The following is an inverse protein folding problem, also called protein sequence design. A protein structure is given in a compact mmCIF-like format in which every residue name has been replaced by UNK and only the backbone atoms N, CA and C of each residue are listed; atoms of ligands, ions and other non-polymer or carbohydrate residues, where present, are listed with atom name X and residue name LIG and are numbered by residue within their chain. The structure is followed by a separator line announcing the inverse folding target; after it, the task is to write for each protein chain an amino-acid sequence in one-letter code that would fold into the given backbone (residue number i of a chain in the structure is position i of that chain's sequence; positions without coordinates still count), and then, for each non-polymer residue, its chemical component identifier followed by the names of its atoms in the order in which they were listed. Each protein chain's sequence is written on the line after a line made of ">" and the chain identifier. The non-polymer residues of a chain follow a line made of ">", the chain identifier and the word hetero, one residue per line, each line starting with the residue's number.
data_IF_020701627455
#
_entry.id   IF_020701627455
#
_cell.length_a   1.000
_cell.length_b   1.000
_cell.length_c   1.000
_cell.angle_alpha   90.00
_cell.angle_beta   90.00
_cell.angle_gamma   90.00
#
_symmetry.space_group_name_H-M   'P 1'
#
loop_
_entity.id
_entity.type
_entity.pdbx_description
1 polymer ?
#
# COMPACT_ATOMS: atom_id res chain seq x y z
N UNK A 1 19.88 -49.67 -30.51
CA UNK A 1 21.26 -49.97 -31.36
C UNK A 1 22.10 -48.70 -31.99
N UNK A 2 23.13 -48.11 -31.18
CA UNK A 2 24.62 -48.41 -31.61
C UNK A 2 24.63 -47.84 -33.11
N UNK A 3 25.43 -46.86 -33.31
CA UNK A 3 26.60 -46.41 -32.46
C UNK A 3 26.91 -44.94 -32.91
N UNK A 4 28.11 -44.43 -31.96
CA UNK A 4 28.96 -44.19 -31.81
C UNK A 4 30.03 -43.20 -32.70
N UNK A 5 30.24 -42.07 -31.99
CA UNK A 5 31.69 -40.64 -32.55
C UNK A 5 32.79 -41.14 -32.95
N UNK A 6 33.70 -40.33 -33.29
CA UNK A 6 34.86 -39.47 -32.87
C UNK A 6 35.18 -38.09 -33.22
N UNK A 7 35.20 -37.11 -32.21
CA UNK A 7 36.46 -36.67 -31.14
C UNK A 7 37.04 -35.84 -32.12
N UNK A 8 37.56 -34.64 -31.84
CA UNK A 8 38.94 -33.97 -30.85
C UNK A 8 38.89 -32.01 -31.47
N UNK A 9 39.02 -31.70 -30.13
CA UNK A 9 40.22 -30.16 -29.69
C UNK A 9 40.48 -29.29 -31.02
N UNK A 10 41.05 -28.46 -30.27
CA UNK A 10 41.44 -27.74 -29.14
C UNK A 10 41.07 -25.86 -29.29
N UNK A 11 41.57 -24.83 -28.46
CA UNK A 11 40.74 -23.74 -28.00
C UNK A 11 41.95 -22.68 -28.06
N UNK A 12 41.48 -21.47 -28.03
CA UNK A 12 42.14 -20.11 -27.41
C UNK A 12 42.50 -18.81 -28.31
N UNK A 13 42.34 -17.73 -28.26
CA UNK A 13 42.65 -17.19 -26.60
C UNK A 13 42.09 -15.96 -25.47
N UNK A 14 42.32 -15.78 -24.28
CA UNK A 14 42.38 -14.68 -23.77
C UNK A 14 43.71 -14.10 -23.31
N UNK A 15 43.50 -12.64 -23.09
CA UNK A 15 44.36 -11.81 -22.71
C UNK A 15 44.09 -10.25 -22.76
N UNK A 16 44.89 -9.36 -21.92
CA UNK A 16 45.03 -9.76 -20.52
C UNK A 16 44.72 -8.43 -19.22
N UNK A 17 44.43 -9.12 -18.09
CA UNK A 17 44.60 -8.03 -17.16
C UNK A 17 45.60 -7.00 -16.85
N UNK A 18 45.57 -5.91 -16.51
CA UNK A 18 46.43 -4.78 -16.53
C UNK A 18 46.13 -4.44 -14.51
N UNK A 19 47.53 -4.65 -13.54
CA UNK A 19 47.79 -4.69 -12.22
C UNK A 19 48.55 -2.88 -12.56
N UNK A 20 48.59 -2.40 -11.34
CA UNK A 20 48.34 -0.92 -10.74
C UNK A 20 49.69 -0.34 -10.30
N UNK A 21 49.49 0.89 -10.47
CA UNK A 21 51.26 1.94 -9.72
C UNK A 21 50.50 3.40 -9.62
N UNK A 22 51.63 3.66 -8.71
CA UNK A 22 51.19 4.64 -7.66
C UNK A 22 51.12 5.98 -7.72
N UNK A 23 50.58 7.08 -6.65
CA UNK A 23 51.54 8.52 -6.33
C UNK A 23 50.76 9.43 -7.44
N UNK A 24 50.49 10.29 -6.79
CA UNK A 24 50.65 11.67 -5.49
C UNK A 24 49.56 12.08 -5.07
N UNK A 25 49.56 13.56 -4.28
CA UNK A 25 49.18 13.78 -3.52
C UNK A 25 49.14 14.92 -3.77
N UNK A 26 48.84 16.47 -4.16
CA UNK A 26 48.88 17.67 -4.04
C UNK A 26 47.46 18.16 -2.81
N UNK A 27 48.34 18.88 -2.15
CA UNK A 27 47.64 19.92 -1.16
C UNK A 27 47.51 21.51 -2.07
N UNK A 28 46.40 21.87 -2.19
CA UNK A 28 46.15 23.14 -2.38
C UNK A 28 45.38 23.91 -1.36
N UNK A 29 45.88 25.32 -0.28
CA UNK A 29 45.25 25.94 0.54
C UNK A 29 44.38 27.15 -0.18
N UNK A 30 43.17 27.19 0.38
CA UNK A 30 42.50 28.23 -0.17
C UNK A 30 41.48 28.79 1.15
N UNK A 31 42.33 29.85 2.11
CA UNK A 31 41.56 30.36 3.44
C UNK A 31 40.40 31.11 3.13
N UNK A 32 39.30 31.70 3.93
CA UNK A 32 38.38 32.63 4.25
C UNK A 32 37.79 32.37 3.85
N UNK A 33 35.86 32.47 4.20
CA UNK A 33 35.74 33.69 5.27
C UNK A 33 34.56 33.25 6.53
N UNK A 34 34.92 33.26 7.57
CA UNK A 34 34.09 33.07 8.62
C UNK A 34 33.21 33.50 8.70
N UNK A 35 31.55 33.64 8.53
CA UNK A 35 30.35 33.88 9.11
C UNK A 35 29.54 33.01 9.87
N UNK A 36 29.32 33.07 11.15
CA UNK A 36 29.04 32.85 12.71
C UNK A 36 27.38 32.82 11.99
N UNK A 37 27.11 31.55 12.01
CA UNK A 37 25.61 31.39 12.41
C UNK A 37 24.96 30.38 13.67
N UNK A 38 24.98 31.24 14.91
CA UNK A 38 24.21 30.88 15.77
C UNK A 38 23.18 30.12 15.52
N UNK A 39 23.02 28.92 15.53
CA UNK A 39 21.87 27.78 15.50
C UNK A 39 21.61 27.32 16.93
N UNK A 40 20.98 27.89 17.87
CA UNK A 40 20.20 27.30 19.28
C UNK A 40 19.47 25.88 19.04
N UNK A 41 20.46 25.13 19.48
CA UNK A 41 20.44 23.76 19.63
C UNK A 41 18.46 23.62 20.53
N UNK A 42 17.54 22.94 20.76
CA UNK A 42 16.77 22.56 21.43
C UNK A 42 16.97 20.88 21.75
N UNK A 43 17.43 21.04 22.93
CA UNK A 43 17.61 19.61 23.78
C UNK A 43 16.90 18.51 23.48
N UNK A 44 17.67 17.17 23.79
CA UNK A 44 16.92 15.84 23.33
C UNK A 44 16.22 15.99 24.86
N UNK A 45 14.91 15.46 24.31
CA UNK A 45 13.89 14.99 25.42
C UNK A 45 14.06 13.26 25.32
N UNK A 46 13.90 13.02 27.02
CA UNK A 46 14.11 11.63 26.83
C UNK A 46 13.11 11.20 25.64
N UNK A 47 12.99 9.13 25.27
CA UNK A 47 12.09 8.84 24.86
C UNK A 47 11.05 8.57 25.79
N UNK A 48 9.56 8.29 25.17
CA UNK A 48 8.56 8.08 26.15
C UNK A 48 8.51 6.81 26.32
N UNK A 49 8.00 6.28 27.74
CA UNK A 49 7.68 5.13 27.97
C UNK A 49 7.20 4.37 27.34
N UNK A 50 7.79 2.83 27.42
CA UNK A 50 7.24 1.52 26.74
C UNK A 50 6.04 1.25 26.95
N UNK A 51 4.71 1.43 26.61
CA UNK A 51 3.48 1.18 27.02
C UNK A 51 3.62 -0.13 27.32
N UNK A 52 3.28 -0.49 28.90
CA UNK A 52 2.52 -1.56 29.60
C UNK A 52 1.27 -2.38 28.98
N UNK A 53 0.78 -3.06 28.96
CA UNK A 53 -1.04 -2.87 29.03
C UNK A 53 -0.99 -3.36 30.69
N UNK A 54 -2.15 -2.33 31.19
CA UNK A 54 -2.36 -2.41 32.72
C UNK A 54 -3.29 -3.23 32.60
N UNK A 55 -3.21 -4.90 33.82
CA UNK A 55 -3.90 -5.88 33.93
C UNK A 55 -5.69 -5.64 34.24
N UNK A 56 -6.30 -6.38 33.65
CA UNK A 56 -8.12 -6.20 33.91
C UNK A 56 -8.55 -5.03 34.08
N UNK A 57 -8.70 -3.85 33.57
CA UNK A 57 -9.79 -3.21 33.75
C UNK A 57 -10.86 -2.35 32.56
N UNK A 58 -12.04 -2.28 32.78
CA UNK A 58 -12.83 -1.76 31.83
C UNK A 58 -12.13 -0.53 31.25
N UNK A 59 -12.46 -0.83 29.72
CA UNK A 59 -12.61 0.58 28.96
C UNK A 59 -13.21 1.40 28.79
N UNK A 60 -12.69 2.25 30.03
CA UNK A 60 -13.32 3.75 30.51
C UNK A 60 -13.89 4.43 28.76
N UNK A 61 -15.05 4.85 28.99
CA UNK A 61 -15.44 5.72 27.94
C UNK A 61 -15.27 7.06 28.07
N UNK A 62 -14.29 7.76 27.52
CA UNK A 62 -13.25 8.44 27.80
C UNK A 62 -12.49 9.54 27.13
N UNK A 63 -12.37 8.66 25.61
CA UNK A 63 -12.08 9.76 24.51
C UNK A 63 -12.04 11.24 24.65
N UNK A 64 -11.53 12.38 24.95
CA UNK A 64 -12.12 13.97 24.51
C UNK A 64 -10.85 13.69 23.38
N UNK A 65 -11.11 14.14 22.14
CA UNK A 65 -10.54 14.53 21.10
C UNK A 65 -10.45 15.93 21.36
N UNK A 66 -8.70 16.30 21.20
CA UNK A 66 -8.77 17.98 20.91
C UNK A 66 -9.32 17.98 19.78
N UNK A 67 -9.92 19.85 19.91
CA UNK A 67 -10.53 20.21 18.79
C UNK A 67 -9.51 20.73 17.93
N UNK A 68 -9.06 20.55 17.05
CA UNK A 68 -7.99 20.84 16.10
C UNK A 68 -8.50 22.12 15.15
N UNK A 69 -7.87 23.20 15.26
CA UNK A 69 -8.45 24.41 14.22
C UNK A 69 -8.03 23.73 12.94
N UNK A 70 -8.85 24.09 12.08
CA UNK A 70 -8.70 23.80 10.24
C UNK A 70 -7.70 24.02 9.73
N UNK A 71 -6.86 22.84 10.00
CA UNK A 71 -5.72 23.18 9.16
C UNK A 71 -5.72 22.73 7.55
N UNK A 72 -5.72 23.65 6.97
CA UNK A 72 -5.92 23.53 5.36
C UNK A 72 -4.51 22.98 5.17
N UNK A 73 -4.24 21.36 4.85
CA UNK A 73 -3.80 20.45 4.43
C UNK A 73 -3.90 21.18 3.18
N UNK A 74 -2.57 22.08 2.66
CA UNK A 74 -1.83 22.13 1.76
C UNK A 74 -0.30 21.31 1.02
N UNK A 75 -0.58 20.25 0.41
CA UNK A 75 0.61 19.13 -0.34
C UNK A 75 1.24 20.06 -0.58
N UNK A 76 2.87 20.47 -0.08
CA UNK A 76 3.37 21.19 -0.84
C UNK A 76 3.81 20.57 -1.89
N UNK A 77 3.96 21.75 -2.94
CA UNK A 77 4.13 20.79 -4.49
C UNK A 77 5.93 20.53 -4.05
N UNK A 78 7.12 19.59 -4.52
CA UNK A 78 8.35 20.46 -5.04
C UNK A 78 8.32 21.05 -5.79
N UNK A 79 8.93 22.48 -5.61
CA UNK A 79 9.44 23.27 -6.16
C UNK A 79 9.88 23.18 -7.61
N UNK A 80 9.46 23.05 -9.06
CA UNK A 80 9.95 22.67 -9.81
C UNK A 80 11.06 23.73 -10.76
N UNK A 81 11.45 24.61 -9.94
CA UNK A 81 11.97 26.24 -10.76
C UNK A 81 13.08 25.92 -10.17
N UNK A 82 13.72 25.04 -9.64
CA UNK A 82 15.83 24.55 -9.13
C UNK A 82 15.65 23.06 -9.36
N UNK A 83 15.51 22.95 -10.83
CA UNK A 83 16.28 21.60 -11.18
C UNK A 83 17.70 22.06 -11.46
N UNK A 84 18.29 22.12 -10.63
CA UNK A 84 20.03 21.88 -10.70
C UNK A 84 20.06 20.78 -11.35
N UNK A 85 21.18 20.25 -11.94
CA UNK A 85 22.03 19.19 -12.79
C UNK A 85 22.33 18.62 -11.31
N UNK A 86 21.86 17.80 -11.05
CA UNK A 86 23.05 16.55 -10.26
C UNK A 86 22.88 16.12 -8.61
N UNK A 87 22.03 16.53 -7.79
CA UNK A 87 21.47 16.03 -6.53
C UNK A 87 20.49 15.26 -6.42
N UNK A 88 19.98 14.17 -5.95
CA UNK A 88 19.12 13.24 -5.63
C UNK A 88 19.13 13.80 -4.50
N UNK A 89 17.64 14.10 -4.43
CA UNK A 89 16.71 13.79 -2.88
C UNK A 89 17.42 12.45 -2.29
N UNK A 90 18.53 12.39 -1.37
CA UNK A 90 18.06 10.88 -0.28
C UNK A 90 17.40 11.38 0.27
N UNK A 91 16.04 10.72 0.14
CA UNK A 91 15.25 10.48 0.53
C UNK A 91 15.52 9.18 1.39
N UNK A 92 15.96 9.80 2.56
CA UNK A 92 16.24 8.05 3.75
C UNK A 92 14.69 8.60 4.74
N UNK A 93 13.92 8.14 3.92
CA UNK A 93 12.63 7.70 4.22
C UNK A 93 12.38 6.62 5.09
N UNK A 94 12.54 6.43 6.29
CA UNK A 94 12.01 5.87 7.31
C UNK A 94 11.18 4.55 6.88
N UNK A 95 10.95 3.19 7.20
CA UNK A 95 10.12 2.92 6.34
C UNK A 95 9.01 3.12 7.48
N UNK A 96 7.69 2.97 6.83
CA UNK A 96 6.40 2.93 7.63
C UNK A 96 5.70 2.11 6.52
N UNK A 97 4.71 1.24 7.67
CA UNK A 97 4.11 0.09 6.69
C UNK A 97 2.93 0.29 7.82
N UNK A 98 1.52 -0.52 7.17
CA UNK A 98 0.47 -0.54 8.16
C UNK A 98 -0.47 -1.95 7.68
N UNK A 99 -1.04 -1.85 8.93
CA UNK A 99 -2.81 -3.42 8.75
C UNK A 99 -3.83 -2.21 8.73
N UNK A 100 -3.91 -2.57 7.87
CA UNK A 100 -5.38 -1.57 7.53
C UNK A 100 -6.90 -2.60 7.40
N UNK A 101 -7.68 -3.05 8.43
CA UNK A 101 -8.74 -3.80 8.32
C UNK A 101 -9.79 -3.52 8.25
N UNK A 102 -10.93 -3.76 7.59
CA UNK A 102 -12.71 -3.45 7.54
C UNK A 102 -12.89 -4.08 8.97
N UNK A 103 -13.58 -3.53 9.94
CA UNK A 103 -13.90 -4.57 11.10
C UNK A 103 -15.65 -4.61 11.13
N UNK A 104 -15.22 -6.13 9.68
CA UNK A 104 -16.57 -6.62 9.14
C UNK A 104 -16.67 -7.78 9.94
N UNK A 105 -15.86 -8.22 11.17
CA UNK A 105 -15.95 -9.21 11.78
C UNK A 105 -14.68 -9.40 12.44
N UNK A 106 -14.18 -10.36 13.30
CA UNK A 106 -13.16 -10.80 13.87
C UNK A 106 -11.91 -10.93 12.99
N UNK A 107 -10.87 -10.96 13.41
CA UNK A 107 -9.59 -11.45 12.74
C UNK A 107 -9.52 -12.89 12.30
N UNK A 108 -9.28 -13.22 10.87
CA UNK A 108 -9.59 -14.59 10.68
C UNK A 108 -8.01 -14.90 9.85
N UNK A 109 -7.87 -16.32 9.39
CA UNK A 109 -6.22 -16.67 8.95
C UNK A 109 -5.58 -15.70 8.34
N UNK A 110 -6.74 -15.62 7.05
CA UNK A 110 -6.23 -14.42 5.70
C UNK A 110 -6.01 -13.32 6.43
N UNK A 111 -6.77 -12.83 7.44
CA UNK A 111 -5.90 -11.26 7.76
C UNK A 111 -4.83 -11.10 9.02
N UNK A 112 -4.89 -12.19 9.33
CA UNK A 112 -3.91 -12.98 10.54
C UNK A 112 -2.34 -12.99 9.55
N UNK A 113 -2.38 -13.32 8.41
CA UNK A 113 -1.61 -13.26 7.69
C UNK A 113 -1.06 -12.21 7.20
N UNK A 114 -1.91 -10.79 6.66
CA UNK A 114 -1.70 -9.87 6.32
C UNK A 114 -1.13 -8.78 7.34
N UNK A 115 -1.56 -9.03 8.45
CA UNK A 115 -1.31 -8.44 9.73
C UNK A 115 0.13 -8.87 9.91
N UNK A 116 0.36 -10.08 10.10
CA UNK A 116 1.89 -10.75 10.35
C UNK A 116 3.03 -10.32 9.26
N UNK A 117 2.63 -10.75 8.08
CA UNK A 117 3.73 -9.95 6.86
C UNK A 117 4.14 -8.49 6.96
N UNK A 118 2.82 -7.59 7.21
CA UNK A 118 3.26 -6.12 7.18
C UNK A 118 3.90 -5.61 8.51
N UNK A 119 3.54 -6.43 9.71
CA UNK A 119 4.14 -6.28 10.77
C UNK A 119 6.24 -6.82 10.66
N UNK A 120 5.94 -7.97 10.24
CA UNK A 120 7.53 -8.38 10.19
C UNK A 120 8.14 -7.68 9.03
N UNK A 121 7.55 -6.89 7.77
CA UNK A 121 8.40 -6.01 6.96
C UNK A 121 8.74 -4.76 7.63
N UNK A 122 8.15 -4.48 8.54
CA UNK A 122 8.23 -2.81 9.21
C UNK A 122 9.59 -3.49 10.25
N UNK A 123 9.48 -4.19 10.87
CA UNK A 123 10.54 -4.66 11.87
C UNK A 123 11.70 -5.27 11.32
N UNK A 124 11.25 -5.82 10.31
CA UNK A 124 12.98 -6.16 9.30
C UNK A 124 13.53 -4.92 8.93
N UNK A 125 12.94 -4.20 8.38
CA UNK A 125 13.22 -2.85 8.07
C UNK A 125 13.53 -1.48 9.11
N UNK A 126 12.94 -1.80 10.75
CA UNK A 126 13.68 -0.96 11.71
C UNK A 126 12.17 0.48 11.41
N UNK A 127 11.57 -0.07 10.84
CA UNK A 127 10.70 0.95 10.92
C UNK A 127 9.57 1.41 11.45
N UNK A 128 8.47 2.09 11.51
CA UNK A 128 6.91 2.18 11.82
C UNK A 128 6.27 1.18 11.41
N UNK A 129 4.82 0.47 12.17
CA UNK A 129 4.09 -0.34 12.23
C UNK A 129 2.58 0.14 12.59
N UNK A 130 1.63 0.76 11.87
CA UNK A 130 0.59 1.51 12.08
C UNK A 130 -0.44 0.54 11.68
N UNK A 131 -1.73 0.89 12.29
CA UNK A 131 -2.80 0.15 12.29
C UNK A 131 -3.56 0.98 12.07
N UNK A 132 -5.06 0.51 10.81
CA UNK A 132 -6.17 1.86 10.36
C UNK A 132 -7.25 1.21 10.82
N UNK A 133 -8.39 1.44 11.03
CA UNK A 133 -9.61 0.54 11.12
C UNK A 133 -10.32 0.82 9.72
N UNK A 134 -10.91 0.08 9.22
CA UNK A 134 -11.27 0.55 7.49
C UNK A 134 -13.24 0.63 7.88
N UNK A 135 -13.38 1.35 8.73
CA UNK A 135 -14.77 1.29 8.90
C UNK A 135 -15.67 1.97 8.04
N UNK A 136 -14.97 2.56 6.83
CA UNK A 136 -15.84 3.80 5.89
C UNK A 136 -17.35 3.14 5.23
N UNK A 137 -17.47 2.04 5.78
CA UNK A 137 -19.10 1.36 5.01
C UNK A 137 -19.70 0.55 6.95
N UNK A 138 -20.21 1.97 7.11
CA UNK A 138 -20.98 1.92 8.98
C UNK A 138 -21.77 0.57 8.97
N UNK A 139 -22.81 0.04 7.72
CA UNK A 139 -23.81 -0.81 8.08
C UNK A 139 -22.99 -2.55 7.79
N UNK A 140 -21.52 -2.50 7.78
CA UNK A 140 -21.27 -3.47 7.50
C UNK A 140 -20.18 -3.56 8.72
N UNK A 141 -20.19 -2.86 9.52
CA UNK A 141 -18.76 -2.55 10.64
C UNK A 141 -20.10 -2.80 11.97
N UNK A 142 -20.35 -4.56 12.71
CA UNK A 142 -21.42 -4.92 13.56
C UNK A 142 -20.52 -4.25 14.73
N UNK A 143 -21.24 -3.67 15.92
CA UNK A 143 -20.49 -2.96 17.25
C UNK A 143 -19.55 -4.01 17.70
N UNK A 144 -18.14 -3.37 18.28
CA UNK A 144 -17.38 -4.29 18.96
C UNK A 144 -16.31 -4.93 18.20
N UNK A 145 -16.66 -5.06 17.04
CA UNK A 145 -15.45 -5.18 16.20
C UNK A 145 -14.18 -5.21 16.20
N UNK A 146 -14.10 -3.38 15.69
CA UNK A 146 -13.02 -2.88 16.13
C UNK A 146 -12.13 -3.45 17.64
N UNK A 147 -12.67 -3.24 18.11
CA UNK A 147 -11.94 -3.51 19.49
C UNK A 147 -11.60 -5.18 19.62
N UNK A 148 -12.88 -6.01 19.07
CA UNK A 148 -12.19 -7.33 18.65
C UNK A 148 -10.94 -7.05 17.95
N UNK A 149 -10.79 -6.89 17.09
CA UNK A 149 -9.72 -6.80 16.00
C UNK A 149 -8.32 -6.47 17.40
N UNK A 150 -8.31 -5.30 17.88
CA UNK A 150 -7.53 -4.59 18.53
C UNK A 150 -7.11 -5.44 19.59
N UNK A 151 -7.92 -6.32 19.98
CA UNK A 151 -7.61 -7.42 21.29
C UNK A 151 -6.77 -8.60 20.99
N UNK A 152 -7.18 -8.73 19.20
CA UNK A 152 -6.82 -10.03 18.51
C UNK A 152 -5.26 -10.33 18.37
N UNK A 153 -5.07 -8.75 18.15
CA UNK A 153 -3.53 -7.90 17.32
C UNK A 153 -2.77 -8.05 18.90
N UNK A 154 -2.88 -7.76 19.98
CA UNK A 154 -2.47 -7.83 21.28
C UNK A 154 -2.41 -9.07 21.63
N UNK A 155 -3.06 -9.97 21.86
CA UNK A 155 -2.56 -11.19 22.24
C UNK A 155 -2.01 -11.91 21.28
N UNK A 156 -2.00 -11.51 19.76
CA UNK A 156 -0.41 -11.92 19.02
C UNK A 156 0.58 -11.14 18.76
N UNK A 157 0.86 -10.29 20.30
CA UNK A 157 1.63 -9.25 20.02
C UNK A 157 2.23 -8.70 18.98
N UNK A 158 1.49 -8.14 18.32
CA UNK A 158 1.34 -7.41 16.65
C UNK A 158 0.98 -6.20 17.02
N UNK A 159 1.71 -5.55 17.60
CA UNK A 159 1.37 -3.87 18.60
C UNK A 159 1.92 -2.78 17.62
N UNK A 160 1.24 -1.88 17.28
CA UNK A 160 0.78 -0.67 16.45
C UNK A 160 1.73 0.07 17.06
N UNK A 161 2.98 0.96 16.35
CA UNK A 161 3.59 2.58 17.31
C UNK A 161 2.94 3.11 17.68
N UNK A 162 1.71 3.85 17.12
CA UNK A 162 0.63 4.80 17.20
C UNK A 162 -0.42 4.34 17.14
N UNK A 163 -1.18 5.05 17.76
CA UNK A 163 -2.51 5.20 18.06
C UNK A 163 -3.88 4.59 16.83
N UNK A 164 -4.20 3.65 16.42
CA UNK A 164 -5.01 3.29 15.56
C UNK A 164 -6.20 4.48 14.97
N UNK A 165 -6.06 4.65 13.69
CA UNK A 165 -6.98 6.03 12.71
C UNK A 165 -8.05 5.04 12.58
N UNK A 166 -9.12 5.41 12.95
CA UNK A 166 -10.48 5.09 12.53
C UNK A 166 -11.03 6.30 11.15
N UNK A 167 -11.08 5.17 9.91
CA UNK A 167 -11.44 6.05 8.37
C UNK A 167 -13.12 6.89 8.61
N UNK A 168 -13.61 6.47 9.50
CA UNK A 168 -14.98 7.01 9.96
C UNK A 168 -14.98 8.43 10.25
N UNK A 169 -13.67 9.07 11.16
CA UNK A 169 -13.31 10.26 11.47
C UNK A 169 -12.51 10.68 10.28
N UNK A 170 -12.48 10.65 8.86
CA UNK A 170 -11.56 11.20 8.15
C UNK A 170 -12.43 12.10 7.06
N UNK A 171 -14.00 12.21 7.03
CA UNK A 171 -14.57 12.85 5.94
C UNK A 171 -14.26 13.49 5.37
N UNK A 172 -13.74 14.84 6.52
CA UNK A 172 -13.45 16.06 5.49
C UNK A 172 -12.07 16.08 4.81
N UNK A 173 -11.47 15.02 5.40
CA UNK A 173 -9.97 14.88 4.27
C UNK A 173 -9.90 13.98 2.89
N UNK A 174 -11.16 13.21 3.05
CA UNK A 174 -12.03 12.78 1.80
C UNK A 174 -12.68 13.94 0.10
N UNK A 175 -13.49 14.52 1.48
CA UNK A 175 -14.22 15.39 0.82
C UNK A 175 -12.85 16.29 0.32
N UNK A 176 -11.54 17.12 0.84
CA UNK A 176 -10.85 17.82 0.71
C UNK A 176 -10.35 17.32 -0.88
N UNK A 177 -9.78 16.11 -0.72
CA UNK A 177 -9.40 15.52 -2.06
C UNK A 177 -10.25 15.32 -3.24
N UNK A 178 -11.72 15.32 -3.01
CA UNK A 178 -12.07 15.02 -3.82
C UNK A 178 -12.50 16.60 -4.60
N UNK A 179 -12.51 18.04 -3.99
CA UNK A 179 -12.42 19.04 -3.81
C UNK A 179 -11.21 19.40 -5.11
N UNK A 180 -10.19 18.60 -4.60
CA UNK A 180 -8.59 19.24 -5.57
C UNK A 180 -9.02 18.54 -6.69
N UNK A 181 -9.38 17.48 -6.95
CA UNK A 181 -10.09 16.67 -8.16
C UNK A 181 -10.88 17.67 -8.87
N UNK A 182 -12.19 18.19 -8.55
CA UNK A 182 -13.00 18.79 -9.39
C UNK A 182 -12.48 20.01 -9.68
N UNK A 183 -11.43 21.07 -8.85
CA UNK A 183 -10.91 22.07 -9.32
C UNK A 183 -9.56 21.71 -10.49
N UNK A 184 -9.19 20.56 -10.77
CA UNK A 184 -9.15 20.43 -11.66
C UNK A 184 -9.19 19.28 -12.61
N UNK A 185 -10.94 19.32 -12.60
CA UNK A 185 -11.51 18.93 -14.05
C UNK A 185 -11.07 17.26 -13.82
N UNK A 186 -10.93 16.82 -12.81
CA UNK A 186 -10.29 15.60 -12.98
C UNK A 186 -11.33 14.37 -12.73
N UNK A 187 -12.52 15.16 -12.32
CA UNK A 187 -14.00 13.86 -11.64
C UNK A 187 -15.00 14.42 -12.60
N UNK A 188 -16.09 13.87 -12.61
CA UNK A 188 -17.35 14.46 -12.79
C UNK A 188 -18.29 13.80 -12.08
N UNK A 189 -19.79 14.24 -11.79
CA UNK A 189 -20.66 13.83 -11.29
C UNK A 189 -21.62 12.85 -12.45
N UNK A 190 -21.87 11.91 -11.56
CA UNK A 190 -22.63 10.66 -12.73
C UNK A 190 -24.15 10.24 -12.04
N UNK A 191 -24.97 10.24 -12.84
CA UNK A 191 -26.29 9.91 -12.64
C UNK A 191 -26.50 8.34 -13.10
N UNK A 192 -25.92 7.63 -13.23
CA UNK A 192 -25.89 5.68 -13.92
C UNK A 192 -26.14 5.27 -12.68
N UNK A 193 -27.01 4.18 -12.44
CA UNK A 193 -27.42 2.77 -11.92
C UNK A 193 -26.78 1.78 -12.24
N UNK A 194 -26.25 0.92 -11.53
CA UNK A 194 -25.59 -0.21 -12.22
C UNK A 194 -26.52 -1.07 -13.42
N UNK A 195 -27.92 -0.35 -13.09
CA UNK A 195 -28.79 -0.98 -14.67
C UNK A 195 -28.52 -0.54 -15.88
N UNK A 196 -28.09 0.90 -15.51
CA UNK A 196 -28.02 2.05 -16.63
C UNK A 196 -26.58 1.44 -17.56
N UNK A 197 -25.70 1.39 -16.30
CA UNK A 197 -24.42 0.52 -16.95
C UNK A 197 -24.23 -0.39 -17.79
N UNK A 198 -24.61 -2.02 -17.11
CA UNK A 198 -25.01 -3.25 -17.66
C UNK A 198 -25.84 -3.06 -18.99
N UNK A 199 -26.70 -2.21 -19.22
CA UNK A 199 -27.82 -1.85 -20.53
C UNK A 199 -26.67 -1.31 -21.81
N UNK A 200 -25.65 -0.25 -21.04
CA UNK A 200 -24.70 0.20 -22.07
C UNK A 200 -23.43 -0.48 -22.78
N UNK A 201 -23.14 -1.42 -21.79
CA UNK A 201 -22.08 -2.43 -21.71
C UNK A 201 -23.03 -3.47 -23.13
N UNK A 202 -24.11 -3.83 -22.85
CA UNK A 202 -24.94 -5.01 -23.76
C UNK A 202 -25.04 -4.34 -24.95
N UNK A 203 -25.75 -3.05 -25.11
CA UNK A 203 -25.37 -2.27 -26.49
C UNK A 203 -24.07 -2.33 -27.30
N UNK A 204 -22.65 -2.73 -26.47
CA UNK A 204 -21.61 -2.61 -26.81
C UNK A 204 -20.70 -4.20 -27.32
N UNK A 205 -21.86 -5.22 -26.93
CA UNK A 205 -21.33 -6.22 -27.13
C UNK A 205 -21.17 -7.12 -25.58
N UNK A 206 -20.87 -6.39 -24.62
CA UNK A 206 -20.32 -6.55 -23.87
C UNK A 206 -21.46 -7.48 -22.21
N UNK A 207 -21.29 -8.48 -22.18
CA UNK A 207 -22.42 -8.72 -21.26
C UNK A 207 -21.55 -8.98 -20.17
N UNK A 208 -21.72 -7.93 -19.16
CA UNK A 208 -21.14 -8.43 -17.86
C UNK A 208 -21.30 -9.59 -16.49
N UNK A 209 -20.32 -10.13 -16.32
CA UNK A 209 -20.53 -11.24 -15.46
C UNK A 209 -20.86 -11.33 -14.11
N UNK A 210 -21.21 -11.63 -13.05
CA UNK A 210 -21.14 -12.17 -12.00
C UNK A 210 -19.78 -12.11 -11.62
N UNK A 211 -19.65 -10.78 -10.49
CA UNK A 211 -17.70 -11.08 -9.65
C UNK A 211 -17.05 -10.64 -10.52
N UNK A 212 -17.01 -10.21 -11.80
CA UNK A 212 -16.30 -9.46 -12.39
C UNK A 212 -16.41 -7.90 -12.22
N UNK A 213 -15.52 -6.94 -12.62
CA UNK A 213 -15.58 -5.84 -13.12
C UNK A 213 -16.39 -5.45 -13.69
N UNK A 214 -16.93 -4.47 -13.42
CA UNK A 214 -17.54 -3.89 -14.47
C UNK A 214 -17.13 -2.46 -14.95
N UNK A 215 -16.51 -1.78 -16.38
CA UNK A 215 -15.89 -1.21 -17.05
C UNK A 215 -16.79 0.08 -17.33
N UNK A 216 -16.80 1.00 -16.81
CA UNK A 216 -17.86 2.36 -17.16
C UNK A 216 -17.58 2.67 -18.39
N UNK A 217 -18.43 2.73 -18.72
CA UNK A 217 -18.85 2.93 -20.33
C UNK A 217 -18.59 4.52 -20.59
N UNK A 218 -18.56 5.38 -19.99
CA UNK A 218 -18.40 6.83 -20.22
C UNK A 218 -19.66 7.52 -20.39
N UNK A 219 -20.86 6.90 -20.14
CA UNK A 219 -22.12 7.75 -19.96
C UNK A 219 -22.61 9.37 -19.95
N UNK A 220 -21.94 9.48 -18.77
CA UNK A 220 -22.03 11.12 -18.11
C UNK A 220 -20.47 11.81 -18.18
N UNK A 221 -19.98 11.79 -19.12
CA UNK A 221 -18.25 12.18 -19.17
C UNK A 221 -18.43 13.35 -19.80
N UNK A 222 -19.77 13.54 -20.83
CA UNK A 222 -20.13 15.14 -21.56
C UNK A 222 -21.19 16.05 -20.82
N UNK A 223 -22.11 15.16 -19.87
CA UNK A 223 -23.19 15.55 -19.02
C UNK A 223 -24.18 14.34 -18.46
N UNK A 224 -24.93 14.59 -17.63
CA UNK A 224 -26.12 13.75 -17.08
C UNK A 224 -26.96 13.19 -17.45
N UNK A 225 -27.26 13.56 -19.11
CA UNK A 225 -28.37 13.26 -19.86
C UNK A 225 -29.63 13.20 -19.19
N UNK A 226 -30.04 14.07 -18.71
CA UNK A 226 -31.30 14.68 -17.93
C UNK A 226 -31.23 13.51 -16.75
N UNK A 227 -30.68 13.14 -15.86
CA UNK A 227 -30.61 12.49 -14.45
C UNK A 227 -30.12 13.63 -13.11
N UNK A 228 -30.70 13.16 -12.37
CA UNK A 228 -29.62 13.90 -11.13
C UNK A 228 -28.18 13.28 -10.46
N UNK A 229 -27.37 13.77 -10.38
CA UNK A 229 -26.02 13.93 -10.08
C UNK A 229 -25.80 12.94 -8.72
N UNK A 230 -25.86 11.59 -8.58
CA UNK A 230 -25.59 10.52 -7.30
C UNK A 230 -23.93 10.29 -7.07
N UNK A 231 -23.51 10.21 -8.07
CA UNK A 231 -21.99 9.50 -7.69
C UNK A 231 -20.86 11.04 -8.37
N UNK A 232 -19.94 10.39 -7.51
CA UNK A 232 -18.55 11.13 -8.15
C UNK A 232 -17.31 9.97 -8.71
N UNK A 233 -17.17 10.26 -10.32
CA UNK A 233 -16.19 9.22 -10.78
C UNK A 233 -14.86 9.59 -11.61
N UNK A 234 -13.65 9.14 -10.94
CA UNK A 234 -12.77 9.65 -11.98
C UNK A 234 -12.49 9.34 -12.94
N UNK A 235 -11.89 10.33 -14.17
CA UNK A 235 -11.80 10.34 -15.29
C UNK A 235 -10.18 10.16 -15.59
N UNK A 236 -10.23 8.54 -15.13
CA UNK A 236 -9.68 7.77 -15.52
C UNK A 236 -9.05 6.97 -16.77
N UNK A 237 -9.63 7.31 -17.99
CA UNK A 237 -9.58 6.91 -19.11
C UNK A 237 -8.80 8.15 -19.97
N UNK A 238 -9.34 9.52 -19.34
CA UNK A 238 -9.03 10.93 -20.13
C UNK A 238 -7.59 10.94 -19.46
N UNK A 239 -7.55 10.88 -18.01
CA UNK A 239 -6.16 10.59 -17.53
C UNK A 239 -5.11 9.93 -17.70
N UNK A 240 -5.36 8.51 -18.03
CA UNK A 240 -4.33 7.43 -18.87
C UNK A 240 -4.29 7.52 -20.16
N UNK A 241 -4.83 8.20 -20.65
CA UNK A 241 -4.46 8.62 -22.37
C UNK A 241 -3.89 10.07 -22.51
N UNK A 242 -3.95 10.96 -21.44
CA UNK A 242 -2.67 12.29 -21.19
C UNK A 242 -1.73 11.57 -20.64
N UNK A 243 -1.31 10.39 -19.93
CA UNK A 243 -0.15 9.93 -20.13
C UNK A 243 1.00 9.82 -21.76
N UNK A 244 2.22 9.72 -20.78
CA UNK A 244 3.25 9.40 -22.18
C UNK A 244 3.20 8.13 -22.81
N UNK A 245 3.22 7.89 -23.77
CA UNK A 245 3.72 6.80 -25.09
C UNK A 245 4.68 5.55 -23.94
N UNK A 246 4.15 4.41 -24.16
CA UNK A 246 5.00 3.58 -23.50
C UNK A 246 6.35 3.42 -24.58
N UNK A 247 7.46 2.93 -24.19
CA UNK A 247 8.61 3.14 -24.71
C UNK A 247 9.51 4.58 -24.71
N UNK A 248 8.55 5.61 -24.47
CA UNK A 248 9.52 6.69 -24.46
C UNK A 248 10.03 7.35 -23.03
N UNK A 249 11.33 7.23 -22.73
CA UNK A 249 12.42 7.39 -21.77
C UNK A 249 12.23 6.12 -20.89
N UNK A 250 11.79 5.05 -21.05
CA UNK A 250 11.14 3.91 -19.63
C UNK A 250 12.84 4.32 -18.86
N UNK A 251 12.71 4.11 -17.44
CA UNK A 251 13.51 4.19 -16.40
C UNK A 251 13.05 2.59 -16.00
N UNK A 252 14.19 1.47 -16.91
CA UNK A 252 13.41 -0.09 -16.17
C UNK A 252 14.20 0.04 -15.02
N UNK A 253 14.51 0.99 -13.97
CA UNK A 253 14.74 1.00 -12.48
C UNK A 253 13.47 1.76 -11.92
N UNK A 254 12.05 2.36 -12.78
CA UNK A 254 11.09 2.83 -12.21
C UNK A 254 10.09 1.79 -11.56
N UNK A 255 9.80 2.31 -9.71
CA UNK A 255 8.67 1.18 -9.20
C UNK A 255 7.60 1.41 -10.08
N UNK A 256 7.12 2.02 -10.48
CA UNK A 256 6.10 2.14 -11.21
C UNK A 256 6.01 3.21 -12.25
N UNK A 257 5.45 2.92 -13.61
CA UNK A 257 5.28 3.87 -14.52
C UNK A 257 3.63 4.11 -15.71
N UNK A 258 3.12 5.30 -15.34
CA UNK A 258 1.82 5.34 -15.85
C UNK A 258 2.23 5.68 -17.18
N UNK A 259 0.77 5.10 -18.19
CA UNK A 259 1.36 5.68 -19.33
C UNK A 259 0.36 5.60 -20.63
N UNK A 260 0.03 5.74 -21.83
CA UNK A 260 -1.12 5.62 -21.94
C UNK A 260 -1.84 4.43 -22.43
N UNK A 261 -1.35 3.46 -22.18
CA UNK A 261 -1.66 1.84 -22.34
C UNK A 261 -1.70 1.38 -21.06
N UNK A 262 -1.28 2.13 -19.96
CA UNK A 262 -1.78 1.13 -18.60
C UNK A 262 -0.86 1.84 -17.49
N UNK A 263 -0.82 1.00 -16.26
CA UNK A 263 -0.02 0.83 -15.27
C UNK A 263 0.94 -0.50 -15.28
N UNK A 264 2.30 0.22 -15.06
CA UNK A 264 3.28 -0.74 -15.19
C UNK A 264 4.06 -0.66 -13.59
N UNK A 265 3.66 -1.75 -12.81
CA UNK A 265 4.49 -1.42 -11.40
C UNK A 265 5.05 -2.88 -11.41
N UNK A 266 5.98 -3.12 -9.98
CA UNK A 266 7.03 -3.91 -9.30
C UNK A 266 5.94 -4.24 -8.29
N UNK A 267 5.54 -5.63 -7.70
CA UNK A 267 5.04 -5.90 -6.56
C UNK A 267 6.51 -6.81 -6.02
N UNK A 268 6.79 -6.74 -4.87
CA UNK A 268 8.45 -7.12 -4.50
C UNK A 268 8.08 -8.38 -4.00
N UNK A 269 6.94 -9.35 -4.30
CA UNK A 269 6.69 -10.62 -4.46
C UNK A 269 6.26 -11.33 -5.65
N UNK A 270 5.20 -10.69 -6.21
CA UNK A 270 4.62 -11.16 -7.61
C UNK A 270 5.36 -10.87 -8.58
N UNK A 271 6.78 -10.15 -8.59
CA UNK A 271 7.40 -9.14 -9.97
C UNK A 271 6.27 -8.37 -10.84
N UNK A 272 7.08 -8.19 -11.78
CA UNK A 272 6.54 -7.27 -12.80
C UNK A 272 4.81 -7.15 -12.90
N UNK A 273 3.91 -6.37 -12.92
CA UNK A 273 2.79 -6.16 -13.08
C UNK A 273 2.69 -5.28 -14.19
N UNK A 274 1.21 -5.68 -14.91
CA UNK A 274 0.69 -4.32 -15.60
C UNK A 274 -0.72 -4.46 -15.28
N UNK A 275 -1.51 -3.44 -15.50
CA UNK A 275 -3.24 -3.49 -16.56
C UNK A 275 -3.42 -2.39 -16.63
N UNK A 276 -3.93 -2.40 -18.16
CA UNK A 276 -5.04 -1.06 -18.50
C UNK A 276 -5.82 -0.81 -17.37
N UNK A 277 -6.06 0.31 -17.05
CA UNK A 277 -7.27 0.49 -16.04
C UNK A 277 -8.09 1.42 -16.36
N UNK A 278 -8.35 2.15 -18.14
CA UNK A 278 -8.66 2.46 -18.52
C UNK A 278 -9.54 1.70 -19.53
N UNK A 279 -9.15 0.49 -19.80
CA UNK A 279 -10.27 -0.53 -20.48
C UNK A 279 -10.58 -1.73 -19.61
N UNK A 280 -10.01 -2.06 -18.64
CA UNK A 280 -10.32 -3.06 -18.05
C UNK A 280 -11.21 -2.74 -16.82
N UNK A 281 -11.19 -1.09 -16.28
CA UNK A 281 -12.06 -0.93 -14.87
C UNK A 281 -12.91 0.75 -15.34
N UNK A 282 -12.11 1.29 -15.94
CA UNK A 282 -12.61 2.59 -17.17
C UNK A 282 -12.92 3.99 -15.53
N UNK A 283 -13.37 5.02 -15.94
CA UNK A 283 -13.93 5.52 -14.61
C UNK A 283 -14.52 5.16 -13.69
N UNK A 284 -13.57 4.85 -12.85
CA UNK A 284 -14.07 4.52 -10.85
C UNK A 284 -14.64 5.08 -10.36
N UNK A 285 -15.84 5.04 -9.35
CA UNK A 285 -16.21 5.83 -8.44
C UNK A 285 -15.54 6.36 -7.18
N UNK A 286 -15.12 7.83 -7.07
CA UNK A 286 -15.05 8.10 -5.58
C UNK A 286 -15.81 8.22 -4.93
N UNK A 287 -16.94 8.63 -4.50
CA UNK A 287 -18.11 9.07 -4.12
C UNK A 287 -19.17 8.32 -4.66
N UNK A 288 -19.86 7.65 -3.75
CA UNK A 288 -20.92 6.78 -4.05
C UNK A 288 -22.08 7.16 -3.97
N UNK A 289 -23.31 6.59 -4.67
CA UNK A 289 -24.76 7.49 -4.43
C UNK A 289 -25.52 7.14 -3.36
N UNK A 290 -24.96 6.46 -2.16
CA UNK A 290 -25.54 6.84 -0.94
C UNK A 290 -24.57 7.36 0.11
N UNK A 291 -24.18 7.87 -0.74
CA UNK A 291 -22.50 9.19 0.08
C UNK A 291 -21.53 8.57 0.59
N UNK A 292 -21.28 7.40 0.67
CA UNK A 292 -20.27 6.70 0.87
C UNK A 292 -19.18 7.59 0.05
N UNK A 293 -17.73 7.27 0.57
CA UNK A 293 -16.54 7.15 0.18
C UNK A 293 -16.37 5.87 -0.36
N UNK A 294 -15.72 5.66 -1.56
CA UNK A 294 -14.92 4.88 -2.18
C UNK A 294 -13.39 4.01 -1.36
N UNK A 295 -13.28 2.93 -1.34
CA UNK A 295 -12.33 1.97 -0.74
C UNK A 295 -10.80 2.84 -1.78
N UNK A 296 -10.68 2.97 -2.71
CA UNK A 296 -10.04 3.30 -3.33
C UNK A 296 -9.64 4.98 -3.02
N UNK A 297 -10.29 6.25 -2.84
CA UNK A 297 -10.03 7.25 -2.59
C UNK A 297 -9.56 7.22 -0.84
N UNK A 298 -10.31 6.43 -0.14
CA UNK A 298 -9.82 6.57 1.36
C UNK A 298 -8.38 6.29 1.28
N UNK A 299 -8.13 4.70 0.59
CA UNK A 299 -6.68 4.35 1.42
C UNK A 299 -5.88 4.90 0.69
N UNK A 300 -5.81 6.02 -0.69
CA UNK A 300 -4.43 6.60 -1.23
C UNK A 300 -4.35 7.72 -0.47
N UNK A 301 -6.12 8.39 0.16
CA UNK A 301 -5.83 9.89 1.10
C UNK A 301 -5.32 9.61 2.30
N UNK A 302 -5.48 8.58 2.90
CA UNK A 302 -5.21 8.30 4.26
C UNK A 302 -3.49 7.36 4.25
N UNK A 303 -3.21 7.03 2.75
CA UNK A 303 -2.13 6.12 3.30
C UNK A 303 -1.15 7.39 2.69
N UNK A 304 -1.25 8.31 1.74
CA UNK A 304 -0.45 9.85 2.03
C UNK A 304 -0.35 10.73 3.56
N UNK A 305 -1.76 10.36 3.66
CA UNK A 305 -1.52 11.34 5.18
C UNK A 305 -0.95 10.82 6.47
N UNK A 306 -0.70 9.62 6.68
CA UNK A 306 0.12 8.70 7.61
C UNK A 306 1.72 8.65 7.32
N UNK A 307 1.82 9.28 5.61
CA UNK A 307 3.50 9.07 5.24
C UNK A 307 3.70 7.07 5.44
N UNK A 308 2.53 6.65 4.35
CA UNK A 308 2.75 5.13 4.01
C UNK A 308 3.78 5.50 3.18
N UNK A 309 5.11 4.27 3.20
CA UNK A 309 6.10 3.81 2.25
C UNK A 309 5.72 2.79 1.89
N UNK A 310 5.25 1.51 2.32
CA UNK A 310 5.07 0.30 1.89
C UNK A 310 4.15 -0.24 2.60
N UNK A 311 3.03 -0.61 1.31
CA UNK A 311 2.02 -1.61 1.36
C UNK A 311 2.09 -3.37 1.19
N UNK A 312 1.71 -3.72 2.17
CA UNK A 312 1.78 -5.42 2.47
C UNK A 312 0.80 -5.83 2.70
N UNK A 313 0.23 -6.30 2.09
CA UNK A 313 -1.75 -6.69 1.80
C UNK A 313 -2.03 -7.66 1.78
N UNK A 314 -2.95 -8.49 1.89
CA UNK A 314 -3.10 -10.21 0.46
C UNK A 314 -3.49 -9.50 -0.96
N UNK A 315 -2.86 -10.76 -1.84
CA UNK A 315 -3.01 -10.62 -2.81
C UNK A 315 -4.44 -10.33 -3.68
N UNK A 316 -5.52 -10.66 -2.89
CA UNK A 316 -6.97 -10.46 -3.01
C UNK A 316 -7.24 -8.97 -3.99
N UNK A 317 -6.21 -7.76 -3.60
CA UNK A 317 -6.05 -6.59 -3.32
C UNK A 317 -5.23 -6.25 -4.86
N UNK A 318 -4.79 -7.41 -5.12
CA UNK A 318 -3.50 -6.86 -6.46
C UNK A 318 -4.33 -6.42 -7.53
N UNK A 319 -5.71 -6.39 -7.69
CA UNK A 319 -6.32 -5.59 -9.03
C UNK A 319 -6.51 -3.86 -8.82
N UNK A 320 -6.86 -3.43 -7.45
CA UNK A 320 -6.66 -2.68 -7.21
C UNK A 320 -5.91 -1.60 -6.64
N UNK A 321 -4.32 -1.93 -7.01
CA UNK A 321 -3.38 -0.98 -6.81
C UNK A 321 -2.66 -0.28 -8.24
N UNK A 322 -3.19 -0.95 -9.64
CA UNK A 322 -3.04 0.79 -10.58
C UNK A 322 -3.85 1.48 -10.33
N UNK A 323 -4.79 1.19 -9.87
CA UNK A 323 -6.19 2.18 -9.97
C UNK A 323 -6.05 3.28 -8.51
N UNK A 324 -5.04 2.60 -7.84
CA UNK A 324 -4.92 3.42 -6.46
C UNK A 324 -3.18 4.40 -6.77
N UNK A 325 -2.86 3.45 -7.99
CA UNK A 325 -1.31 4.63 -8.28
C UNK A 325 -1.97 5.43 -9.21
N UNK A 326 -2.68 5.07 -9.74
CA UNK A 326 -3.94 6.15 -11.24
C UNK A 326 -4.08 7.03 -10.21
N UNK A 327 -5.00 6.80 -9.06
CA UNK A 327 -5.26 7.92 -8.86
C UNK A 327 -4.24 9.18 -7.15
N UNK A 328 -3.59 8.28 -6.80
CA UNK A 328 -2.44 9.12 -6.47
C UNK A 328 -1.90 10.00 -6.96
N UNK A 329 -1.02 9.84 -8.60
CA UNK A 329 -0.65 10.25 -9.46
C UNK A 329 -1.60 11.31 -9.84
N UNK A 330 -2.59 10.91 -9.83
CA UNK A 330 -3.68 12.27 -10.01
C UNK A 330 -3.92 13.24 -9.09
N UNK A 331 -3.95 12.88 -7.73
CA UNK A 331 -3.66 13.41 -6.47
C UNK A 331 -2.58 13.99 -6.18
N UNK A 332 -1.35 13.63 -7.20
CA UNK A 332 0.23 14.31 -6.97
C UNK A 332 0.47 13.89 -5.32
N UNK A 333 0.22 13.14 -5.12
CA UNK A 333 0.01 11.66 -4.01
C UNK A 333 1.73 10.90 -4.02
N UNK A 334 2.71 10.64 -3.00
CA UNK A 334 3.68 9.55 -3.20
C UNK A 334 2.80 7.93 -3.64
N UNK A 335 3.75 7.01 -3.79
CA UNK A 335 3.41 6.30 -4.06
C UNK A 335 4.36 4.96 -3.53
N UNK A 336 3.61 4.64 -2.76
CA UNK A 336 4.35 3.26 -2.07
C UNK A 336 4.59 1.93 -2.88
N UNK A 337 5.88 1.53 -1.91
CA UNK A 337 5.81 -0.09 -2.66
C UNK A 337 4.77 -0.81 -2.13
N UNK A 338 4.89 -2.04 -2.99
CA UNK A 338 3.62 -2.92 -2.61
C UNK A 338 4.69 -4.42 -2.63
N UNK A 339 3.61 -5.28 -1.66
CA UNK A 339 4.01 -6.56 -1.63
C UNK A 339 3.01 -6.84 -0.87
N UNK A 340 2.29 -8.10 -2.01
CA UNK A 340 1.04 -8.90 -2.35
C UNK A 340 1.16 -10.72 -1.37
N UNK A 341 0.64 -10.68 -0.11
CA UNK A 341 0.76 -11.57 0.67
C UNK A 341 0.04 -13.00 -0.15
N UNK A 342 0.42 -14.15 -0.13
CA UNK A 342 -0.16 -15.54 -0.31
C UNK A 342 -1.96 -15.40 0.15
N UNK A 343 -2.68 -15.49 -0.88
CA UNK A 343 -4.16 -16.16 -0.12
C UNK A 343 -3.79 -17.41 0.59
N UNK A 344 -4.67 -17.38 1.42
CA UNK A 344 -5.13 -18.49 2.42
C UNK A 344 -6.30 -19.21 1.82
N UNK A 345 -6.13 -20.67 1.50
CA UNK A 345 -7.17 -21.53 1.12
C UNK A 345 -7.68 -22.60 2.17
N UNK A 346 -8.83 -22.70 2.13
CA UNK A 346 -9.33 -23.90 2.42
C UNK A 346 -9.13 -25.26 2.11
N UNK A 347 -9.47 -26.68 2.37
CA UNK A 347 -9.12 -27.93 2.12
C UNK A 347 -9.82 -28.35 1.10
N UNK A 348 -10.35 -27.19 0.25
CA UNK A 348 -11.26 -27.41 -0.49
C UNK A 348 -10.57 -26.67 -1.87
N UNK A 349 -9.33 -26.06 -1.87
CA UNK A 349 -8.90 -25.55 -2.43
C UNK A 349 -9.09 -24.09 -2.54
N UNK A 350 -10.33 -23.53 -2.41
CA UNK A 350 -11.63 -22.49 -1.92
C UNK A 350 -10.47 -21.55 -1.52
N UNK A 351 -10.89 -20.36 -1.94
CA UNK A 351 -10.14 -18.49 -0.75
C UNK A 351 -11.18 -18.62 0.37
N UNK A 352 -10.29 -19.13 1.03
CA UNK A 352 -11.17 -18.52 2.71
C UNK A 352 -11.52 -17.40 3.27
N UNK A 353 -11.59 -17.11 2.95
CA UNK A 353 -13.12 -15.46 2.98
C UNK A 353 -13.64 -15.17 4.26
N UNK A 354 -13.90 -13.73 4.33
CA UNK A 354 -14.83 -13.29 5.06
C UNK A 354 -16.36 -14.18 5.05
N UNK A 355 -16.94 -13.78 3.66
CA UNK A 355 -17.86 -14.40 3.41
C UNK A 355 -18.32 -15.83 3.81
N UNK A 356 -17.75 -16.89 3.98
CA UNK A 356 -17.39 -17.91 3.43
C UNK A 356 -17.13 -18.96 5.14
N UNK A 357 -17.53 -18.06 6.58
CA UNK A 357 -17.56 -18.17 7.37
C UNK A 357 -16.38 -18.55 7.93
N UNK A 358 -15.23 -17.84 7.34
CA UNK A 358 -13.63 -18.54 8.23
C UNK A 358 -13.38 -17.94 9.73
N UNK A 359 -13.46 -19.37 10.39
CA UNK A 359 -12.93 -19.18 11.94
C UNK A 359 -12.28 -18.00 12.56
N UNK A 360 -12.90 -17.38 13.53
CA UNK A 360 -12.29 -16.75 13.94
C UNK A 360 -10.51 -17.12 14.20
N UNK A 361 -9.54 -15.95 14.67
CA UNK A 361 -8.42 -16.68 15.16
C UNK A 361 -8.50 -16.98 16.75
N UNK A 362 -8.04 -18.00 17.08
CA UNK A 362 -8.15 -18.56 18.64
C UNK A 362 -7.19 -17.33 19.42
N UNK A 363 -7.73 -16.31 20.08
CA UNK A 363 -6.77 -15.11 21.15
C UNK A 363 -5.91 -16.25 22.47
N UNK A 364 -6.96 -17.31 22.59
CA UNK A 364 -5.85 -18.31 23.78
C UNK A 364 -4.78 -19.00 23.35
N UNK A 365 -4.89 -19.09 22.10
CA UNK A 365 -3.27 -19.78 21.64
C UNK A 365 -2.79 -18.95 20.57
N UNK A 366 -2.29 -18.07 20.74
CA UNK A 366 -1.71 -16.76 19.72
C UNK A 366 -0.67 -17.31 18.78
N UNK A 367 -0.02 -18.03 19.80
CA UNK A 367 1.28 -18.63 19.01
C UNK A 367 1.08 -19.61 17.72
N UNK A 368 0.23 -20.46 18.23
CA UNK A 368 -0.38 -21.39 17.04
C UNK A 368 -0.98 -20.79 16.12
N UNK A 369 -2.12 -19.70 16.55
CA UNK A 369 -2.30 -18.87 14.96
C UNK A 369 -1.27 -18.40 14.34
N UNK A 370 -0.57 -17.19 15.11
CA UNK A 370 0.72 -16.90 14.24
C UNK A 370 1.68 -17.85 13.47
N UNK A 371 2.16 -18.91 14.09
CA UNK A 371 2.48 -20.02 13.29
C UNK A 371 1.42 -20.65 12.17
N UNK A 372 0.42 -20.50 12.21
CA UNK A 372 0.03 -20.83 11.17
C UNK A 372 0.19 -20.59 9.99
N UNK A 373 -0.18 -18.62 10.60
CA UNK A 373 0.04 -17.88 9.49
C UNK A 373 1.57 -17.61 9.12
N UNK A 374 2.35 -18.06 9.58
CA UNK A 374 3.75 -18.23 9.63
C UNK A 374 4.21 -19.19 8.40
N UNK A 375 3.83 -20.41 8.48
CA UNK A 375 3.50 -21.44 7.15
C UNK A 375 3.14 -21.00 5.73
N UNK A 376 1.97 -19.97 6.03
CA UNK A 376 1.78 -19.80 4.75
C UNK A 376 2.28 -18.19 4.04
N UNK A 377 3.64 -17.52 4.71
CA UNK A 377 4.56 -16.95 4.30
C UNK A 377 5.49 -17.56 4.32
N UNK A 378 5.86 -18.75 4.18
CA UNK A 378 7.08 -19.46 3.63
C UNK A 378 8.10 -19.53 4.78
N UNK A 379 7.91 -19.01 6.27
CA UNK A 379 8.69 -18.85 7.43
C UNK A 379 8.27 -20.21 8.17
N UNK A 380 10.19 -20.16 8.86
CA UNK A 380 10.64 -21.23 9.47
C UNK A 380 9.68 -21.63 10.62
N UNK A 381 9.64 -23.12 10.76
CA UNK A 381 8.44 -23.26 12.47
C UNK A 381 9.17 -22.90 13.38
N UNK A 382 8.32 -22.22 14.25
CA UNK A 382 9.09 -21.69 15.49
C UNK A 382 9.43 -22.92 17.08
N UNK A 383 10.46 -22.80 17.39
CA UNK A 383 11.06 -23.69 18.27
C UNK A 383 9.85 -24.10 19.17
N UNK A 384 10.03 -25.82 19.70
CA UNK A 384 8.25 -26.00 20.52
C UNK A 384 8.22 -25.09 22.19
N UNK A 385 9.23 -24.93 22.63
CA UNK A 385 9.12 -24.07 23.42
C UNK A 385 8.98 -22.13 23.42
N UNK A 386 8.87 -21.61 22.27
CA UNK A 386 9.20 -20.24 21.70
C UNK A 386 7.80 -19.47 22.12
N UNK A 387 8.16 -18.58 23.12
CA UNK A 387 7.66 -17.48 23.17
C UNK A 387 6.90 -16.76 21.96
N UNK A 388 5.84 -16.56 21.94
CA UNK A 388 5.22 -15.55 20.71
C UNK A 388 6.52 -14.57 20.06
N UNK A 389 6.94 -13.56 21.09
CA UNK A 389 8.01 -13.07 20.87
C UNK A 389 9.13 -12.87 20.48
N UNK A 390 10.08 -14.16 20.87
CA UNK A 390 10.99 -15.38 20.28
C UNK A 390 10.48 -15.43 18.80
N UNK A 391 9.26 -16.22 18.52
CA UNK A 391 8.71 -16.22 17.22
C UNK A 391 9.26 -15.33 16.57
N UNK A 392 8.18 -14.12 16.93
CA UNK A 392 8.19 -12.90 16.18
C UNK A 392 9.81 -12.48 15.72
N UNK A 393 10.47 -12.65 16.73
CA UNK A 393 12.24 -11.97 16.28
C UNK A 393 12.74 -13.23 15.16
N UNK A 394 12.09 -14.39 15.22
CA UNK A 394 13.30 -15.27 14.33
C UNK A 394 12.49 -15.06 13.06
N UNK A 395 10.92 -14.77 12.56
CA UNK A 395 10.36 -14.36 11.51
C UNK A 395 10.51 -12.94 11.56
N UNK A 396 11.20 -12.69 11.48
CA UNK A 396 11.80 -10.81 11.58
C UNK A 396 12.85 -11.35 10.91
N UNK A 397 14.06 -11.77 11.17
CA UNK A 397 15.01 -11.97 10.72
C UNK A 397 14.49 -12.37 8.94
N UNK A 398 14.02 -13.42 9.54
CA UNK A 398 13.90 -14.92 7.49
C UNK A 398 13.23 -13.62 7.07
N UNK A 399 12.01 -13.25 7.23
CA UNK A 399 11.58 -12.28 6.39
C UNK A 399 12.58 -11.23 5.88
N UNK A 400 13.27 -10.43 6.58
CA UNK A 400 14.34 -9.47 5.91
C UNK A 400 15.34 -9.77 5.20
N UNK A 401 15.43 -11.42 5.15
CA UNK A 401 16.60 -12.36 4.06
C UNK A 401 15.74 -12.43 2.80
N UNK A 402 14.34 -12.19 3.00
CA UNK A 402 13.36 -12.89 1.67
C UNK A 402 13.47 -11.38 1.05
N UNK A 403 12.65 -10.74 1.52
CA UNK A 403 11.92 -9.30 0.86
C UNK A 403 12.36 -7.76 1.03
N UNK A 404 13.43 -7.98 2.44
CA UNK A 404 14.03 -6.80 2.86
C UNK A 404 15.47 -6.87 2.46
N UNK A 405 15.96 -7.52 1.78
CA UNK A 405 17.50 -7.68 1.58
C UNK A 405 17.81 -6.28 0.42
N UNK A 406 19.16 -5.90 0.76
CA UNK A 406 19.47 -4.49 0.45
C UNK A 406 20.04 -5.08 -0.55
N UNK A 407 19.99 -4.38 -2.41
CA UNK A 407 20.07 -4.86 -3.27
C UNK A 407 21.89 -4.39 -3.65
#
# INVERSE_FOLDING_TARGET
>A
MRASAPSSRAPLPKSPASTPHPRTAWCAAGRTRKRKARWASPSCGTPPPAWAPAATGAWGTGWRTPSSPACRWRWRRPDRSRAGRGARPAWNVRYVGRFAPSPTGPLHAGSLVAALASWLDARAAGGRWLVRIEDIDPPRCPAGATERILRQLAACQLLPDEPPLLQSQRDAHYQQALDDLVARGLVYPCACTRRDIDAALAARGLVHQRHVERPYPGTCRAGLNGGTPRAWRLRAEEYQSNQPSAGVNERPDAMFLITNAGVRWHDRRLGAQFQDVAAQVGDFVLRRADGLWSYQLAVVVDDAAQGITHVVRGEDLVDNTPRQILLQAALALPTPRYLHTPLVRGSDGEKLSKQHGAPAIDETRPLDALAAAARVLALPAAPPDATPAQALALWARAWGETYNRAP
#
